data_IF_595575142256
#
_entry.id   IF_595575142256
#
_cell.length_a   1.000
_cell.length_b   1.000
_cell.length_c   1.000
_cell.angle_alpha   90.00
_cell.angle_beta   90.00
_cell.angle_gamma   90.00
#
_symmetry.space_group_name_H-M   'P 1'
#
loop_
_entity.id
_entity.type
_entity.pdbx_description
1 polymer ?
#
# COMPACT_ATOMS: atom_id res chain seq x y z
N UNK A 1 -0.44 29.37 -7.00
CA UNK A 1 -0.15 28.35 -6.44
C UNK A 1 1.40 27.69 -6.47
N UNK A 2 2.28 27.44 -6.03
CA UNK A 2 3.63 26.93 -6.18
C UNK A 2 3.75 25.80 -7.21
N UNK A 3 3.85 25.42 -7.82
CA UNK A 3 4.17 24.24 -9.12
C UNK A 3 5.05 23.13 -8.69
N UNK A 4 4.83 22.27 -7.96
CA UNK A 4 5.30 21.23 -7.71
C UNK A 4 6.56 20.80 -8.68
N UNK A 5 7.71 20.71 -8.74
CA UNK A 5 8.52 20.21 -9.74
C UNK A 5 8.25 18.41 -9.88
N UNK A 6 8.68 18.12 -10.67
CA UNK A 6 8.50 16.57 -11.07
C UNK A 6 8.72 15.72 -10.28
N UNK A 7 9.96 15.87 -9.69
CA UNK A 7 10.63 15.16 -8.36
C UNK A 7 9.67 15.29 -6.91
N UNK A 8 8.72 16.47 -6.53
CA UNK A 8 8.21 16.49 -5.70
C UNK A 8 6.67 15.63 -6.15
N UNK A 9 6.00 15.77 -6.97
CA UNK A 9 5.42 15.15 -7.56
C UNK A 9 5.65 13.56 -7.31
N UNK A 10 6.39 12.58 -7.97
CA UNK A 10 6.85 11.67 -7.44
C UNK A 10 6.93 11.12 -6.76
N UNK A 11 7.42 11.92 -5.63
CA UNK A 11 7.99 11.76 -4.07
C UNK A 11 6.47 11.79 -3.37
N UNK A 12 5.60 12.97 -3.71
CA UNK A 12 4.54 12.69 -3.05
C UNK A 12 3.45 11.30 -3.64
N UNK A 13 3.53 10.78 -4.55
CA UNK A 13 3.09 10.11 -5.26
C UNK A 13 3.23 8.57 -4.75
N UNK A 14 4.53 8.44 -4.65
CA UNK A 14 4.63 7.20 -4.20
C UNK A 14 4.49 7.15 -2.76
N UNK A 15 4.86 7.90 -1.98
CA UNK A 15 4.48 7.84 -0.11
C UNK A 15 2.84 7.83 0.26
N UNK A 16 2.22 8.47 -0.50
CA UNK A 16 0.71 7.83 -0.52
C UNK A 16 0.26 7.28 -1.47
N UNK A 17 1.04 6.13 -2.35
CA UNK A 17 0.59 4.60 -2.55
C UNK A 17 1.07 3.84 -1.60
N UNK A 18 2.40 4.27 -0.99
CA UNK A 18 2.84 3.03 -0.26
C UNK A 18 2.25 3.56 1.22
N UNK A 19 1.66 4.55 1.69
CA UNK A 19 0.46 4.65 2.57
C UNK A 19 -0.54 3.85 2.33
N UNK A 20 -1.21 4.53 1.43
CA UNK A 20 -2.21 3.54 1.17
C UNK A 20 -2.46 2.18 0.77
N UNK A 21 -0.91 1.49 0.31
CA UNK A 21 -1.08 -0.13 1.11
C UNK A 21 -0.88 -0.51 2.11
N UNK A 22 -0.33 0.74 3.17
CA UNK A 22 -0.71 0.00 4.54
C UNK A 22 -2.10 0.25 4.96
N UNK A 23 -2.57 0.80 4.60
CA UNK A 23 -4.12 1.30 5.72
C UNK A 23 -4.65 -0.04 4.76
N UNK A 24 -4.81 -0.71 2.96
CA UNK A 24 -5.44 -1.62 2.60
C UNK A 24 -5.13 -2.90 3.28
N UNK A 25 -3.62 -2.81 4.02
CA UNK A 25 -3.07 -4.42 4.70
C UNK A 25 -4.26 -4.47 6.01
N UNK A 26 -4.20 -3.50 6.48
CA UNK A 26 -4.03 -3.62 7.63
C UNK A 26 -6.44 -3.62 7.70
N UNK A 27 -6.48 -2.68 6.48
CA UNK A 27 -7.91 -3.46 6.58
C UNK A 27 -8.46 -4.25 6.33
N UNK A 28 -7.97 -5.25 5.08
CA UNK A 28 -8.28 -6.65 5.07
C UNK A 28 -7.80 -7.35 6.04
N UNK A 29 -6.42 -6.91 6.93
CA UNK A 29 -6.73 -8.00 8.01
C UNK A 29 -7.27 -7.98 9.16
N UNK A 30 -7.89 -6.42 9.40
CA UNK A 30 -9.05 -6.44 10.08
C UNK A 30 -10.57 -7.50 9.88
N UNK A 31 -10.60 -7.54 8.17
CA UNK A 31 -11.89 -8.19 7.70
C UNK A 31 -11.81 -9.26 7.79
N UNK A 32 -10.77 -10.17 7.74
CA UNK A 32 -10.27 -11.71 7.42
C UNK A 32 -10.68 -12.01 9.18
N UNK A 33 -10.46 -11.35 10.24
CA UNK A 33 -10.53 -11.62 11.72
C UNK A 33 -12.23 -11.38 11.85
N UNK A 34 -12.88 -10.28 11.51
CA UNK A 34 -14.49 -10.14 12.03
C UNK A 34 -15.33 -10.90 11.26
N UNK A 35 -15.05 -11.14 9.92
CA UNK A 35 -16.30 -12.04 9.31
C UNK A 35 -15.80 -13.23 9.33
N UNK A 36 -17.24 -13.79 9.47
CA UNK A 36 -17.81 -15.64 9.50
C UNK A 36 -17.70 -16.62 8.38
N UNK A 37 -17.73 -15.77 6.83
CA UNK A 37 -17.91 -16.66 6.02
C UNK A 37 -16.38 -16.98 5.94
N UNK A 38 -16.28 -18.30 5.56
CA UNK A 38 -15.13 -19.04 5.42
C UNK A 38 -14.28 -18.71 4.09
N UNK A 39 -15.09 -18.33 2.92
CA UNK A 39 -14.49 -18.07 1.79
C UNK A 39 -14.36 -16.16 1.70
N UNK A 40 -15.10 -15.68 2.33
CA UNK A 40 -14.60 -14.16 2.83
C UNK A 40 -13.41 -13.93 3.32
N UNK A 41 -12.93 -14.87 4.59
CA UNK A 41 -11.90 -14.43 5.33
C UNK A 41 -10.55 -14.72 4.62
N UNK A 42 -10.78 -15.99 3.35
CA UNK A 42 -9.73 -16.40 2.61
C UNK A 42 -9.53 -15.25 1.88
N UNK A 43 -10.54 -14.77 1.16
CA UNK A 43 -10.21 -13.56 0.28
C UNK A 43 -10.02 -12.23 0.53
N UNK A 44 -9.92 -11.98 2.37
CA UNK A 44 -9.35 -10.96 2.71
C UNK A 44 -7.99 -10.88 3.16
N UNK A 45 -7.55 -12.18 3.53
CA UNK A 45 -6.25 -12.93 4.08
C UNK A 45 -5.52 -12.49 2.55
N UNK A 46 -5.90 -12.76 1.47
CA UNK A 46 -4.95 -13.02 0.05
C UNK A 46 -5.15 -11.05 -0.11
N UNK A 47 -5.91 -10.75 -0.24
CA UNK A 47 -5.77 -9.24 -0.31
C UNK A 47 -4.94 -8.35 0.95
N UNK A 48 -4.80 -8.85 1.97
CA UNK A 48 -3.89 -8.49 2.86
C UNK A 48 -2.62 -8.52 2.21
N UNK A 49 -2.55 -10.09 1.92
CA UNK A 49 -1.01 -10.52 1.73
C UNK A 49 -0.38 -9.69 0.32
N UNK A 50 -1.09 -9.43 -0.95
CA UNK A 50 -1.19 -8.69 -1.94
C UNK A 50 -0.71 -7.24 -1.54
N UNK A 51 -1.59 -6.72 -0.70
CA UNK A 51 -1.20 -5.06 -0.67
C UNK A 51 0.10 -5.32 0.50
N UNK A 52 0.44 -5.71 1.02
CA UNK A 52 1.97 -6.11 1.72
C UNK A 52 2.95 -6.21 0.59
N UNK A 53 2.77 -7.21 0.07
CA UNK A 53 3.54 -7.51 -1.48
C UNK A 53 3.49 -5.80 -2.54
N UNK A 54 2.61 -5.50 -2.53
CA UNK A 54 2.85 -4.22 -2.96
C UNK A 54 3.84 -2.95 -2.86
N UNK A 55 3.32 -2.73 -1.15
CA UNK A 55 3.98 -2.39 -0.35
C UNK A 55 5.25 -2.88 -0.28
N UNK A 56 6.22 -3.61 -0.69
CA UNK A 56 7.34 -3.62 -0.67
C UNK A 56 7.77 -3.50 -1.86
N UNK A 57 7.17 -3.69 -3.18
CA UNK A 57 7.16 -3.23 -4.50
C UNK A 57 7.54 -1.86 -4.24
N UNK A 58 6.57 -1.09 -4.23
CA UNK A 58 6.54 0.45 -3.98
C UNK A 58 7.59 1.06 -3.11
N UNK A 59 8.07 0.25 -1.92
CA UNK A 59 9.42 0.42 -1.16
C UNK A 59 10.59 0.24 -2.06
N UNK A 60 10.80 -0.71 -2.57
CA UNK A 60 11.63 -1.54 -4.15
C UNK A 60 11.93 -0.03 -4.80
N UNK A 61 10.80 0.53 -5.20
CA UNK A 61 10.94 1.60 -5.93
C UNK A 61 11.56 2.68 -5.92
N UNK A 62 10.69 3.48 -4.52
CA UNK A 62 11.13 4.31 -3.71
C UNK A 62 12.63 4.27 -3.80
N UNK A 63 13.06 3.42 -3.28
CA UNK A 63 14.58 3.49 -3.34
C UNK A 63 15.41 4.10 -4.75
N UNK A 64 14.68 3.28 -5.99
CA UNK A 64 15.46 3.38 -6.80
C UNK A 64 15.39 4.71 -7.36
N UNK A 65 14.16 5.27 -6.90
CA UNK A 65 14.04 6.71 -7.22
C UNK A 65 14.93 8.13 -6.06
N UNK A 66 15.47 7.27 -5.24
CA UNK A 66 15.90 8.12 -4.17
C UNK A 66 15.06 8.60 -3.45
N UNK A 67 13.73 7.99 -2.91
CA UNK A 67 12.71 8.56 -2.10
C UNK A 67 12.75 7.89 -0.92
N UNK A 68 12.62 8.39 0.29
CA UNK A 68 12.08 7.74 1.67
C UNK A 68 11.11 7.14 2.11
N UNK A 69 11.21 6.26 2.16
CA UNK A 69 9.86 5.39 2.35
C UNK A 69 9.03 6.36 3.45
#
# INVERSE_FOLDING_TARGET
MPKLTQGELLNNVFKEAAHREKQREALFAHLSKTVRDTRLKAMFNDLARSSREHFKQLTGEMNNFNIKP
#
